data_IF_210290607872
#
_entry.id   IF_210290607872
#
_cell.length_a   1.000
_cell.length_b   1.000
_cell.length_c   1.000
_cell.angle_alpha   90.00
_cell.angle_beta   90.00
_cell.angle_gamma   90.00
#
_symmetry.space_group_name_H-M   'P 1'
#
loop_
_entity.id
_entity.type
_entity.pdbx_description
1 polymer ?
#
# COMPACT_ATOMS: atom_id res chain seq x y z
N UNK A 1 18.26 34.80 20.22
CA UNK A 1 18.20 33.19 19.78
C UNK A 1 19.43 34.07 18.40
N UNK A 2 20.33 33.06 18.35
CA UNK A 2 21.55 33.15 16.61
C UNK A 2 20.98 32.56 15.44
N UNK A 3 19.93 32.11 16.02
CA UNK A 3 19.07 31.45 14.02
C UNK A 3 18.18 31.90 13.66
N UNK A 4 17.63 32.98 13.70
CA UNK A 4 16.66 33.64 13.10
C UNK A 4 16.84 34.93 12.50
N UNK A 5 18.31 35.30 12.31
CA UNK A 5 18.67 36.95 12.23
C UNK A 5 18.24 37.43 10.34
N UNK A 6 19.34 36.29 9.61
CA UNK A 6 19.04 36.78 8.32
C UNK A 6 19.54 35.53 7.48
N UNK A 7 18.32 34.70 6.96
CA UNK A 7 18.24 33.68 5.96
C UNK A 7 18.30 34.35 4.97
N UNK A 8 19.70 34.48 4.00
CA UNK A 8 19.52 35.41 2.62
C UNK A 8 18.71 34.65 2.10
N UNK A 9 17.94 34.74 0.79
CA UNK A 9 17.01 34.18 -0.14
C UNK A 9 17.61 32.75 -0.89
N UNK A 10 19.19 33.36 -1.46
CA UNK A 10 19.88 31.99 -1.41
C UNK A 10 20.19 30.99 -0.83
N UNK A 11 20.40 31.20 0.45
CA UNK A 11 20.63 29.94 1.51
C UNK A 11 19.55 28.89 1.86
N UNK A 12 18.31 29.58 1.81
CA UNK A 12 16.59 29.05 1.83
C UNK A 12 16.91 28.55 0.46
N UNK A 13 17.17 28.94 -0.25
CA UNK A 13 16.61 27.97 -1.68
C UNK A 13 17.72 27.15 -1.67
N UNK A 14 19.42 26.73 -1.58
CA UNK A 14 19.99 26.11 -1.42
C UNK A 14 19.86 25.02 -0.67
N UNK A 15 19.46 25.52 0.39
CA UNK A 15 18.87 24.53 1.88
C UNK A 15 17.49 23.56 1.38
N UNK A 16 16.51 23.97 0.63
CA UNK A 16 15.66 23.69 -0.30
C UNK A 16 15.90 22.75 -1.10
N UNK A 17 16.85 22.67 -1.91
CA UNK A 17 16.94 22.03 -3.36
C UNK A 17 18.01 20.52 -2.47
N UNK A 18 18.95 21.07 -1.54
CA UNK A 18 19.82 19.84 -1.25
C UNK A 18 18.73 18.72 -0.41
N UNK A 19 17.80 19.43 0.13
CA UNK A 19 16.53 18.40 0.83
C UNK A 19 15.85 18.34 0.15
N UNK A 20 15.55 18.53 -1.32
CA UNK A 20 14.77 17.96 -2.55
C UNK A 20 15.57 16.76 -2.98
N UNK A 21 17.34 16.63 -3.20
CA UNK A 21 17.93 16.42 -3.29
C UNK A 21 18.40 14.79 -2.72
N UNK A 22 18.27 15.45 -0.91
CA UNK A 22 18.50 14.12 -0.33
C UNK A 22 16.65 12.83 -0.19
N UNK A 23 15.90 13.90 -0.38
CA UNK A 23 14.65 13.50 -0.26
C UNK A 23 14.61 12.21 -1.44
N UNK A 24 15.11 12.97 -2.98
CA UNK A 24 15.09 11.72 -3.80
C UNK A 24 16.06 11.10 -3.87
N UNK A 25 17.23 11.06 -3.03
CA UNK A 25 18.43 10.19 -2.96
C UNK A 25 18.25 8.82 -2.14
N UNK A 26 16.98 8.99 -1.08
CA UNK A 26 16.79 8.32 0.12
C UNK A 26 16.37 6.91 -0.22
N UNK A 27 17.09 5.68 -0.16
CA UNK A 27 16.80 4.72 -0.90
C UNK A 27 15.21 3.89 0.08
N UNK A 28 14.71 4.84 1.02
CA UNK A 28 13.93 4.04 2.10
C UNK A 28 12.30 5.04 1.88
N UNK A 29 12.45 5.72 0.63
CA UNK A 29 10.93 6.28 0.34
C UNK A 29 11.24 7.45 -0.96
N UNK A 30 10.17 7.27 -1.45
CA UNK A 30 9.44 8.09 -2.57
C UNK A 30 10.46 9.35 -2.70
N UNK A 31 10.88 9.87 -3.76
CA UNK A 31 9.69 10.19 -5.30
C UNK A 31 10.51 9.97 -6.51
N UNK A 32 11.88 10.25 -7.11
CA UNK A 32 12.38 9.98 -8.67
C UNK A 32 13.64 9.40 -8.37
N UNK A 33 14.77 9.44 -7.51
CA UNK A 33 16.16 8.91 -7.76
C UNK A 33 16.05 7.96 -8.03
N UNK A 34 15.46 7.01 -7.00
CA UNK A 34 15.49 5.28 -7.05
C UNK A 34 14.61 4.36 -8.47
N UNK A 35 13.74 5.28 -8.69
CA UNK A 35 13.25 5.10 -10.03
C UNK A 35 14.21 5.57 -11.23
N UNK A 36 15.15 6.43 -10.99
CA UNK A 36 16.15 7.05 -11.86
C UNK A 36 17.00 6.18 -12.20
N UNK A 37 17.56 5.21 -11.01
CA UNK A 37 18.20 4.50 -10.91
C UNK A 37 17.84 3.41 -11.09
N UNK A 38 16.71 2.45 -10.88
CA UNK A 38 16.10 1.36 -11.64
C UNK A 38 16.08 1.69 -13.10
N UNK A 39 15.71 2.58 -13.29
CA UNK A 39 15.30 2.74 -14.80
C UNK A 39 16.92 2.98 -15.63
N UNK A 40 18.25 3.25 -15.14
CA UNK A 40 19.48 3.27 -15.42
C UNK A 40 19.73 1.79 -15.41
N UNK A 41 19.43 0.44 -14.81
CA UNK A 41 19.70 -0.48 -14.47
C UNK A 41 18.58 -1.58 -15.94
N UNK A 42 17.39 -0.90 -15.87
CA UNK A 42 16.13 -1.17 -16.90
C UNK A 42 15.59 -0.36 -17.67
N UNK A 43 16.55 0.27 -18.41
CA UNK A 43 15.87 1.03 -19.41
C UNK A 43 14.45 0.90 -19.84
N UNK A 44 14.15 -0.71 -20.11
CA UNK A 44 12.90 -0.95 -20.58
C UNK A 44 11.37 -0.84 -19.84
N UNK A 45 11.62 -0.39 -18.51
CA UNK A 45 10.80 -0.17 -17.90
C UNK A 45 10.33 1.49 -17.85
N UNK A 46 10.84 2.17 -18.60
CA UNK A 46 10.36 3.37 -19.19
C UNK A 46 8.76 3.73 -19.24
N UNK A 47 8.10 2.70 -20.09
CA UNK A 47 6.64 2.50 -19.59
C UNK A 47 5.88 2.08 -18.87
N UNK A 48 6.72 1.34 -17.47
CA UNK A 48 5.99 1.11 -16.26
C UNK A 48 6.16 2.46 -15.61
N UNK A 49 7.35 3.17 -15.53
CA UNK A 49 7.07 4.37 -15.41
C UNK A 49 6.21 5.52 -15.23
N UNK A 50 5.91 5.56 -16.88
CA UNK A 50 4.87 6.44 -17.11
C UNK A 50 3.70 6.07 -16.67
N UNK A 51 3.01 4.66 -16.47
CA UNK A 51 2.06 4.21 -16.00
C UNK A 51 1.66 4.90 -14.47
N UNK A 52 3.01 4.65 -13.70
CA UNK A 52 2.84 4.60 -12.36
C UNK A 52 2.45 6.47 -12.20
N UNK A 53 3.15 6.80 -12.81
CA UNK A 53 2.77 8.49 -13.03
C UNK A 53 1.45 8.70 -13.14
N UNK A 54 1.03 8.31 -14.10
CA UNK A 54 -0.01 8.28 -14.65
C UNK A 54 -1.11 7.99 -13.47
N UNK A 55 -0.79 6.73 -12.65
CA UNK A 55 -1.38 6.89 -11.91
C UNK A 55 -1.68 7.31 -10.34
N UNK A 56 -0.51 7.94 -10.39
CA UNK A 56 -0.03 9.07 -8.92
C UNK A 56 -1.18 10.09 -9.65
N UNK A 57 -0.51 10.48 -10.49
CA UNK A 57 -1.78 11.87 -10.93
C UNK A 57 -3.16 11.39 -11.13
N UNK A 58 -3.82 10.61 -11.27
CA UNK A 58 -5.45 9.93 -11.46
C UNK A 58 -5.55 10.27 -9.32
N UNK A 59 -5.10 9.88 -8.63
CA UNK A 59 -5.08 9.56 -7.42
C UNK A 59 -5.16 11.19 -6.72
N UNK A 60 -4.19 11.78 -7.14
CA UNK A 60 -3.73 13.30 -7.09
C UNK A 60 -5.07 14.45 -7.70
N UNK A 61 -5.67 14.15 -8.72
CA UNK A 61 -6.46 14.89 -9.54
C UNK A 61 -8.23 14.48 -9.19
N UNK A 62 -8.17 13.21 -9.54
CA UNK A 62 -9.43 13.35 -9.20
C UNK A 62 -9.35 11.47 -8.82
N UNK A 63 -9.49 10.82 -7.80
CA UNK A 63 -9.59 9.89 -7.92
C UNK A 63 -10.84 8.83 -8.20
N UNK A 64 -11.73 9.55 -8.19
CA UNK A 64 -12.95 9.06 -8.98
C UNK A 64 -13.32 8.42 -10.33
N UNK A 65 -12.28 9.27 -11.25
CA UNK A 65 -12.07 9.16 -12.31
C UNK A 65 -11.77 8.18 -13.45
N UNK A 66 -10.74 7.23 -12.33
CA UNK A 66 -10.06 5.65 -12.94
C UNK A 66 -9.92 4.92 -11.77
N UNK A 67 -10.45 3.65 -12.52
CA UNK A 67 -9.96 2.53 -11.51
C UNK A 67 -8.48 2.12 -11.64
N UNK A 68 -8.06 1.27 -10.84
CA UNK A 68 -6.97 0.56 -10.06
C UNK A 68 -6.78 -0.50 -11.56
N UNK A 69 -7.75 -1.08 -12.55
CA UNK A 69 -8.00 -2.03 -12.91
C UNK A 69 -6.95 -1.41 -13.87
N UNK A 70 -7.66 0.14 -14.47
CA UNK A 70 -6.80 0.65 -15.82
C UNK A 70 -5.17 0.57 -15.66
N UNK A 71 -4.69 0.44 -14.75
CA UNK A 71 -3.19 0.68 -14.31
C UNK A 71 -2.88 -0.68 -14.48
N UNK A 72 -3.27 -1.73 -14.53
CA UNK A 72 -2.97 -3.16 -14.68
C UNK A 72 -1.92 -3.62 -16.12
N UNK A 73 -0.99 -4.05 -15.73
CA UNK A 73 0.00 -4.80 -16.80
C UNK A 73 0.31 -6.39 -15.71
N UNK A 74 -0.14 -7.67 -16.91
CA UNK A 74 0.29 -8.65 -16.47
C UNK A 74 1.85 -9.12 -16.66
N UNK A 75 2.65 -8.43 -15.91
CA UNK A 75 4.23 -8.93 -16.07
C UNK A 75 4.83 -9.72 -14.72
N UNK A 76 5.38 -10.61 -15.42
CA UNK A 76 5.99 -11.91 -14.23
C UNK A 76 6.65 -11.16 -13.28
N UNK A 77 7.20 -11.62 -12.71
CA UNK A 77 7.94 -10.91 -11.32
C UNK A 77 9.02 -10.73 -11.23
N UNK A 78 9.57 -8.81 -11.67
CA UNK A 78 11.08 -9.02 -12.18
C UNK A 78 11.82 -7.83 -11.06
N UNK A 79 13.05 -7.74 -11.41
CA UNK A 79 13.67 -7.10 -10.07
C UNK A 79 13.28 -5.40 -10.10
N UNK A 80 13.46 -4.72 -8.78
CA UNK A 80 12.87 -3.43 -8.62
C UNK A 80 11.59 -3.08 -8.33
N UNK A 81 11.32 -1.79 -7.72
CA UNK A 81 10.05 -1.11 -7.50
C UNK A 81 9.03 -1.14 -8.12
N UNK A 82 9.45 -0.75 -9.57
CA UNK A 82 8.59 -0.30 -10.69
C UNK A 82 7.87 -1.36 -11.34
N UNK A 83 8.51 -2.54 -11.47
CA UNK A 83 7.79 -4.16 -12.11
C UNK A 83 6.68 -4.41 -10.65
N UNK A 84 7.46 -4.47 -9.70
CA UNK A 84 7.15 -5.22 -8.89
C UNK A 84 5.35 -4.55 -8.06
N UNK A 85 5.03 -3.22 -8.41
CA UNK A 85 4.32 -2.61 -7.99
C UNK A 85 3.11 -2.71 -8.46
N UNK A 86 3.65 -2.99 -10.22
CA UNK A 86 2.33 -3.27 -11.38
C UNK A 86 1.99 -4.62 -10.71
N UNK A 87 2.50 -5.39 -10.66
CA UNK A 87 2.23 -7.06 -9.99
C UNK A 87 1.70 -6.89 -8.95
N UNK A 88 1.71 -6.29 -7.83
CA UNK A 88 0.63 -6.32 -6.80
C UNK A 88 -0.58 -5.37 -7.21
N UNK A 89 -0.53 -4.32 -7.63
CA UNK A 89 -1.96 -3.29 -8.40
C UNK A 89 -2.79 -4.03 -8.97
N UNK A 90 -2.45 -5.49 -9.88
CA UNK A 90 -2.88 -6.82 -10.71
C UNK A 90 -3.41 -7.74 -9.33
N UNK A 91 -2.81 -7.50 -9.08
CA UNK A 91 -3.02 -8.69 -7.13
C UNK A 91 -4.35 -8.12 -6.24
N UNK A 92 -4.27 -6.77 -6.39
CA UNK A 92 -5.69 -6.54 -5.51
C UNK A 92 -6.73 -6.34 -6.53
N UNK A 93 -6.59 -5.95 -7.66
CA UNK A 93 -7.54 -6.47 -8.73
C UNK A 93 -7.99 -7.67 -8.42
N UNK A 94 -7.01 -8.82 -8.72
CA UNK A 94 -7.81 -10.46 -8.37
C UNK A 94 -8.38 -10.15 -7.18
N UNK A 95 -8.14 -9.48 -6.18
CA UNK A 95 -8.98 -9.80 -4.71
C UNK A 95 -10.33 -8.79 -4.56
N UNK A 96 -10.62 -7.61 -5.59
CA UNK A 96 -11.65 -6.84 -5.76
C UNK A 96 -12.19 -8.09 -6.19
N UNK A 97 -12.08 -8.95 -7.55
CA UNK A 97 -12.79 -9.89 -8.35
C UNK A 97 -13.08 -11.05 -7.64
N UNK A 98 -12.73 -11.09 -6.10
CA UNK A 98 -12.91 -12.48 -5.71
C UNK A 98 -11.70 -13.31 -5.88
N UNK A 99 -10.74 -13.33 -6.17
CA UNK A 99 -10.05 -14.43 -7.13
C UNK A 99 -8.83 -14.56 -5.90
N UNK A 100 -9.00 -15.22 -5.19
CA UNK A 100 -7.88 -14.68 -3.53
C UNK A 100 -6.97 -16.12 -3.98
N UNK A 101 -7.30 -17.32 -4.42
CA UNK A 101 -6.63 -18.02 -4.40
C UNK A 101 -5.66 -17.70 -5.73
N UNK A 102 -5.25 -17.24 -7.04
CA UNK A 102 -4.73 -17.10 -7.61
C UNK A 102 -3.77 -15.71 -6.73
N UNK A 103 -4.80 -14.36 -6.23
CA UNK A 103 -4.11 -13.61 -5.27
C UNK A 103 -2.95 -14.31 -4.46
N UNK A 104 -3.01 -15.03 -3.71
CA UNK A 104 -2.95 -15.60 -2.80
C UNK A 104 -1.03 -16.24 -3.28
N UNK A 105 -1.17 -16.74 -4.13
CA UNK A 105 -0.14 -17.57 -5.09
C UNK A 105 0.84 -16.44 -5.77
N UNK A 106 0.46 -15.31 -6.11
CA UNK A 106 1.16 -13.95 -6.50
C UNK A 106 1.37 -13.52 -5.95
N UNK A 107 0.61 -12.90 -4.32
CA UNK A 107 1.88 -12.69 -3.12
C UNK A 107 2.80 -13.61 -2.52
N UNK A 108 2.30 -14.96 -2.30
CA UNK A 108 3.42 -15.68 -1.77
C UNK A 108 5.23 -15.93 -2.69
N UNK A 109 4.59 -15.90 -4.20
CA UNK A 109 5.77 -15.37 -5.00
C UNK A 109 6.72 -14.67 -4.99
N UNK A 110 5.87 -12.93 -4.72
CA UNK A 110 6.40 -11.68 -4.72
C UNK A 110 7.21 -11.61 -3.13
N UNK A 111 6.54 -12.33 -2.19
CA UNK A 111 7.08 -12.65 -0.55
C UNK A 111 8.66 -13.51 -1.06
N UNK A 112 8.81 -14.16 -1.70
CA UNK A 112 9.88 -15.28 -1.75
C UNK A 112 11.05 -14.70 -2.90
N UNK A 113 10.69 -14.59 -3.96
CA UNK A 113 11.46 -13.66 -4.93
C UNK A 113 11.69 -12.10 -4.81
N UNK A 114 10.96 -11.37 -4.04
CA UNK A 114 11.11 -9.92 -4.32
C UNK A 114 12.36 -9.81 -3.26
N UNK A 115 13.39 -8.60 -4.35
CA UNK A 115 14.79 -8.29 -3.68
C UNK A 115 14.47 -6.75 -3.18
N UNK A 116 13.11 -6.03 -2.48
CA UNK A 116 12.75 -5.33 -2.37
C UNK A 116 12.30 -5.37 -1.21
N UNK A 117 12.73 -5.27 -0.01
CA UNK A 117 12.32 -5.43 1.40
C UNK A 117 10.64 -4.29 1.84
N UNK A 118 10.45 -3.30 1.16
CA UNK A 118 9.32 -2.37 1.23
C UNK A 118 8.17 -3.12 0.50
N UNK A 119 8.53 -3.86 -0.72
CA UNK A 119 7.55 -4.70 -1.60
C UNK A 119 6.90 -6.06 -0.79
N UNK A 120 8.20 -6.74 -0.10
CA UNK A 120 7.70 -7.73 0.96
C UNK A 120 6.93 -7.53 2.07
N UNK A 121 7.17 -6.65 2.85
CA UNK A 121 6.03 -5.74 3.58
C UNK A 121 4.80 -5.75 3.31
N UNK A 122 4.70 -5.34 1.75
CA UNK A 122 3.15 -4.69 1.54
C UNK A 122 2.51 -5.77 0.68
N UNK A 123 3.05 -6.88 0.34
CA UNK A 123 2.96 -8.10 0.03
C UNK A 123 2.45 -9.15 0.95
N UNK A 124 3.45 -8.83 2.31
CA UNK A 124 3.17 -9.73 3.43
C UNK A 124 1.45 -8.85 3.98
N UNK A 125 1.05 -7.79 3.84
CA UNK A 125 -0.26 -6.99 4.57
C UNK A 125 -0.99 -7.12 3.53
N UNK A 126 -1.50 -7.74 2.18
CA UNK A 126 -2.19 -7.99 0.91
C UNK A 126 -2.27 -9.56 1.66
N UNK A 127 -1.27 -10.13 1.77
CA UNK A 127 -1.31 -11.68 1.99
C UNK A 127 -2.40 -12.16 3.35
N UNK A 128 -2.15 -11.44 4.50
CA UNK A 128 -2.85 -11.47 5.26
C UNK A 128 -4.61 -11.03 5.20
N UNK A 129 -4.46 -10.09 4.26
CA UNK A 129 -6.35 -9.83 4.27
C UNK A 129 -6.41 -11.59 3.51
N UNK A 130 -5.76 -11.52 2.25
CA UNK A 130 -6.30 -12.99 1.50
C UNK A 130 -6.77 -14.01 2.62
N UNK A 131 -5.58 -14.15 3.18
CA UNK A 131 -5.74 -15.40 4.21
C UNK A 131 -6.89 -15.04 5.28
N UNK A 132 -7.67 -14.26 6.09
CA UNK A 132 -8.65 -13.87 6.31
C UNK A 132 -9.81 -13.97 5.37
N UNK A 133 -9.34 -13.43 4.26
CA UNK A 133 -11.19 -13.40 3.51
C UNK A 133 -11.36 -15.12 2.96
N UNK A 134 -10.37 -15.95 2.82
CA UNK A 134 -10.16 -17.14 2.37
C UNK A 134 -10.40 -18.02 3.70
N UNK A 135 -10.62 -17.76 4.91
CA UNK A 135 -11.23 -18.16 6.23
C UNK A 135 -9.36 -19.36 6.34
N UNK A 136 -8.78 -18.95 6.26
CA UNK A 136 -7.09 -19.35 6.40
C UNK A 136 -6.58 -18.74 8.03
N UNK A 137 -7.38 -19.36 8.84
CA UNK A 137 -7.28 -18.76 10.36
C UNK A 137 -5.93 -18.50 10.91
N UNK A 138 -4.97 -20.16 10.35
CA UNK A 138 -3.88 -20.34 11.50
C UNK A 138 -3.16 -19.61 11.02
N UNK A 139 -2.90 -19.62 9.18
CA UNK A 139 -2.10 -18.81 8.28
C UNK A 139 -1.76 -16.88 8.95
N UNK A 140 -3.24 -17.06 8.85
CA UNK A 140 -3.56 -15.49 9.19
C UNK A 140 -2.75 -14.78 10.25
N UNK A 141 -3.08 -15.66 11.71
CA UNK A 141 -2.72 -15.95 12.65
C UNK A 141 -1.05 -16.14 12.81
N UNK A 142 -0.24 -16.50 11.86
CA UNK A 142 1.47 -17.04 12.19
C UNK A 142 1.66 -15.52 11.29
N UNK A 143 1.11 -15.19 10.13
CA UNK A 143 1.76 -14.00 9.83
C UNK A 143 1.30 -12.56 10.10
N UNK A 144 0.22 -12.50 10.73
CA UNK A 144 -0.37 -11.71 12.07
C UNK A 144 0.98 -11.12 12.95
N UNK A 145 1.94 -12.11 13.59
CA UNK A 145 2.66 -12.06 14.32
C UNK A 145 4.08 -11.37 13.81
N UNK A 146 4.42 -11.40 12.82
CA UNK A 146 5.33 -10.53 12.12
C UNK A 146 5.03 -8.99 12.54
N UNK A 147 6.42 -8.86 12.35
CA UNK A 147 6.88 -7.03 13.72
C UNK A 147 6.78 -6.15 12.68
N UNK A 148 6.95 -6.28 11.58
CA UNK A 148 6.85 -5.44 10.50
C UNK A 148 5.66 -5.43 9.81
N UNK A 149 4.99 -6.20 10.04
CA UNK A 149 3.34 -6.19 9.50
C UNK A 149 2.59 -5.65 10.87
N UNK A 150 2.99 -5.89 12.12
CA UNK A 150 2.23 -4.97 13.40
C UNK A 150 2.33 -3.52 13.57
N UNK A 151 3.58 -3.13 12.47
CA UNK A 151 3.84 -1.81 12.26
C UNK A 151 2.88 -1.01 11.16
N UNK A 152 2.36 -2.18 10.08
CA UNK A 152 1.78 -1.31 8.95
C UNK A 152 0.08 -1.65 9.49
N UNK A 153 0.12 -2.29 10.07
CA UNK A 153 -1.90 -2.40 10.90
C UNK A 153 -1.70 -1.59 11.78
N UNK A 154 -0.52 -0.97 12.09
CA UNK A 154 -1.09 0.56 12.89
C UNK A 154 -0.97 1.93 12.32
N UNK A 155 -0.45 2.33 11.23
CA UNK A 155 -0.49 2.73 10.29
C UNK A 155 -1.56 3.44 10.00
N UNK A 156 -1.89 5.04 9.60
CA UNK A 156 -2.93 5.57 9.69
C UNK A 156 -3.58 5.87 8.46
N UNK A 157 -3.65 4.96 7.14
CA UNK A 157 -3.92 4.53 6.44
C UNK A 157 -5.29 3.69 6.29
N UNK A 158 -6.29 4.40 5.34
CA UNK A 158 -7.62 3.42 5.27
C UNK A 158 -7.68 2.29 4.89
N UNK A 159 -7.19 1.60 3.98
CA UNK A 159 -7.31 0.40 3.90
C UNK A 159 -6.95 -0.54 4.96
N UNK A 160 -5.18 -0.21 5.28
CA UNK A 160 -4.78 -0.65 6.22
C UNK A 160 -5.73 -0.77 7.39
N UNK A 161 -6.26 0.46 7.51
CA UNK A 161 -7.19 -0.09 9.04
C UNK A 161 -8.56 -0.90 8.69
N UNK A 162 -9.00 -1.00 7.69
CA UNK A 162 -9.40 -2.01 6.95
C UNK A 162 -9.13 -3.28 7.17
N UNK A 163 -8.17 -3.94 6.45
CA UNK A 163 -7.76 -5.15 6.84
C UNK A 163 -7.10 -5.08 8.24
N UNK A 164 -6.63 -4.20 9.10
CA UNK A 164 -6.24 -4.25 10.74
C UNK A 164 -7.78 -4.85 11.49
N UNK A 165 -8.99 -4.06 10.85
CA UNK A 165 -10.13 -4.20 11.87
C UNK A 165 -10.72 -5.78 11.39
N UNK A 166 -10.34 -6.29 10.51
CA UNK A 166 -10.79 -7.72 9.52
C UNK A 166 -10.31 -8.92 10.39
N UNK A 167 -8.07 -8.17 11.12
CA UNK A 167 -7.44 -9.12 11.73
C UNK A 167 -7.82 -9.20 12.91
N UNK A 168 -8.67 -8.17 13.88
CA UNK A 168 -8.69 -8.17 14.68
C UNK A 168 -10.16 -8.87 15.24
N UNK A 169 -10.86 -8.76 14.48
CA UNK A 169 -12.53 -9.27 14.20
C UNK A 169 -12.24 -11.01 14.58
N UNK A 170 -11.86 -11.47 13.28
CA UNK A 170 -11.63 -13.27 12.81
C UNK A 170 -10.67 -13.60 13.27
N UNK A 171 -9.85 -13.25 13.43
CA UNK A 171 -8.35 -13.66 13.95
C UNK A 171 -7.77 -13.41 15.37
N UNK A 172 -7.90 -12.73 15.98
CA UNK A 172 -7.24 -11.88 17.46
C UNK A 172 -8.17 -11.81 18.14
N UNK A 173 -9.77 -11.46 17.38
CA UNK A 173 -11.26 -11.45 18.75
C UNK A 173 -10.66 -10.42 19.58
N UNK A 174 -9.95 -9.33 19.43
CA UNK A 174 -9.91 -8.57 20.01
C UNK A 174 -10.66 -6.92 19.84
N UNK A 175 -11.72 -7.38 20.16
CA UNK A 175 -12.99 -6.81 20.38
C UNK A 175 -12.31 -4.73 20.77
N UNK A 176 -11.31 -4.59 21.66
CA UNK A 176 -10.47 -3.02 21.99
C UNK A 176 -10.18 -2.67 20.57
N UNK A 177 -9.37 -3.61 20.33
CA UNK A 177 -8.39 -3.32 18.65
C UNK A 177 -9.36 -3.08 17.56
N UNK A 178 -10.85 -3.86 17.44
CA UNK A 178 -11.40 -4.06 16.66
C UNK A 178 -12.25 -2.71 16.45
N UNK A 179 -12.58 -1.63 17.92
CA UNK A 179 -13.28 -0.60 17.60
C UNK A 179 -12.39 0.75 17.45
N UNK A 180 -11.44 0.34 17.88
CA UNK A 180 -10.28 1.33 17.20
C UNK A 180 -10.04 1.59 15.79
N UNK A 181 -9.60 0.48 15.15
CA UNK A 181 -9.19 -0.07 13.78
C UNK A 181 -10.53 0.46 12.54
N UNK A 182 -11.99 0.09 13.13
CA UNK A 182 -12.99 0.69 12.70
C UNK A 182 -13.41 1.98 12.93
N UNK A 183 -12.88 2.52 13.92
CA UNK A 183 -13.28 4.17 14.02
C UNK A 183 -11.90 5.11 13.19
N UNK A 184 -10.93 4.05 13.39
CA UNK A 184 -9.65 4.81 12.42
C UNK A 184 -9.94 4.66 10.73
N UNK A 185 -10.68 3.13 10.06
CA UNK A 185 -10.82 3.16 9.19
C UNK A 185 -11.86 4.01 8.56
N UNK A 186 -12.84 4.32 9.34
CA UNK A 186 -13.62 5.33 8.70
C UNK A 186 -13.72 6.57 8.52
N UNK A 187 -12.50 7.23 9.41
CA UNK A 187 -12.20 8.46 9.39
C UNK A 187 -10.88 8.53 8.23
N UNK A 188 -10.18 7.12 8.04
CA UNK A 188 -9.22 7.83 7.20
C UNK A 188 -9.47 7.18 5.69
N UNK A 189 -10.19 6.19 5.23
CA UNK A 189 -10.80 5.49 4.26
C UNK A 189 -10.76 6.97 3.04
N UNK A 190 -12.05 7.25 3.56
CA UNK A 190 -12.40 8.28 2.68
C UNK A 190 -11.41 9.61 1.60
N UNK A 191 -10.43 9.73 2.64
CA UNK A 191 -9.43 10.55 2.47
C UNK A 191 -8.10 9.87 1.80
N UNK A 192 -8.31 8.14 1.70
CA UNK A 192 -7.11 7.93 1.36
C UNK A 192 -7.06 7.85 -0.31
N UNK A 193 -5.28 7.59 -0.80
CA UNK A 193 -5.24 8.35 -2.01
C UNK A 193 -5.49 6.80 -2.61
N UNK A 194 -6.56 6.25 -2.89
CA UNK A 194 -7.12 5.06 -3.78
C UNK A 194 -8.27 5.50 -5.00
N UNK A 195 -7.99 4.88 -5.65
CA UNK A 195 -9.09 4.91 -7.17
C UNK A 195 -10.21 4.21 -6.66
N UNK A 196 -11.09 4.36 -7.58
CA UNK A 196 -12.51 3.95 -7.72
C UNK A 196 -12.75 2.75 -6.94
N UNK A 197 -12.33 1.86 -7.59
CA UNK A 197 -12.83 0.80 -7.50
C UNK A 197 -11.91 0.13 -5.97
N UNK A 198 -10.92 0.53 -6.45
CA UNK A 198 -10.17 0.76 -4.57
C UNK A 198 -11.26 1.12 -3.18
N UNK A 199 -11.45 2.01 -3.36
CA UNK A 199 -12.30 3.00 -2.65
C UNK A 199 -13.55 2.52 -2.12
N UNK A 200 -14.28 1.68 -3.26
CA UNK A 200 -15.31 0.66 -2.97
C UNK A 200 -15.23 -0.55 -2.57
N UNK A 201 -14.48 -1.14 -3.01
CA UNK A 201 -13.80 -2.24 -2.45
C UNK A 201 -14.19 -2.37 -0.58
N UNK A 202 -12.79 -1.65 -0.03
CA UNK A 202 -12.58 -1.08 1.25
C UNK A 202 -13.79 -0.47 1.75
N UNK A 203 -14.80 0.17 1.58
CA UNK A 203 -15.56 0.45 2.03
C UNK A 203 -16.70 -0.48 1.70
N UNK A 204 -17.57 -1.45 0.75
CA UNK A 204 -17.73 -2.30 1.32
C UNK A 204 -17.40 -3.15 2.07
N UNK A 205 -16.28 -3.92 2.53
CA UNK A 205 -15.75 -4.51 3.54
C UNK A 205 -15.64 -3.79 4.82
N UNK A 206 -15.63 -2.23 4.52
CA UNK A 206 -15.76 -1.69 6.04
C UNK A 206 -17.65 -1.99 6.52
N UNK A 207 -18.57 -1.57 5.74
CA UNK A 207 -19.51 -1.91 6.33
C UNK A 207 -19.94 -3.36 6.79
N UNK A 208 -19.72 -4.04 5.77
CA UNK A 208 -19.92 -5.65 6.33
C UNK A 208 -19.20 -6.10 7.81
N UNK A 209 -17.48 -5.46 8.02
CA UNK A 209 -17.05 -5.44 9.42
C UNK A 209 -18.29 -4.90 10.55
N UNK A 210 -18.71 -3.72 9.94
CA UNK A 210 -19.63 -2.77 11.15
C UNK A 210 -20.79 -3.91 11.62
N UNK A 211 -21.82 -4.24 9.97
CA UNK A 211 -22.46 -4.97 10.86
C UNK A 211 -22.27 -6.25 11.74
N UNK A 212 -21.30 -6.84 11.00
CA UNK A 212 -20.53 -8.12 11.89
C UNK A 212 -20.59 -7.79 13.32
N UNK A 213 -19.69 -6.71 13.78
CA UNK A 213 -19.47 -5.90 14.89
C UNK A 213 -20.95 -5.95 15.82
N UNK A 214 -22.11 -5.90 15.45
CA UNK A 214 -22.93 -5.57 16.07
C UNK A 214 -23.77 -6.27 16.08
N UNK A 215 -23.63 -7.41 15.82
CA UNK A 215 -24.46 -8.95 15.71
C UNK A 215 -23.81 -9.93 16.60
N UNK A 216 -21.96 -9.48 16.61
CA UNK A 216 -21.41 -10.24 17.76
C UNK A 216 -21.50 -9.53 18.87
#
# INVERSE_FOLDING_TARGET
GFLTGHWSLPLSQILLNLSLFILNANPSGMVDGAKIQELRAHPDYSRLVYQALRHTSQVMVDPTAANLSDFVLDLPILPGHLSQIHYLNWTEVLIFQGEYQEAQERLEKVIAASDNDYMVKLAKLVLLEVYILQGLEEEARVLGQDKQLKALLKYPMGNYQVIAALYHQRITEDSKALKKSLAQAKKMLPNSPLLADEQDYYRKLLIELELESQLS
#
